data_IF_142241160358
#
_entry.id   IF_142241160358
#
_cell.length_a   1.000
_cell.length_b   1.000
_cell.length_c   1.000
_cell.angle_alpha   90.00
_cell.angle_beta   90.00
_cell.angle_gamma   90.00
#
_symmetry.space_group_name_H-M   'P 1'
#
loop_
_entity.id
_entity.type
_entity.pdbx_description
1 polymer ?
#
# COMPACT_ATOMS: atom_id res chain seq x y z
N UNK A 1 17.64 14.68 12.04
CA UNK A 1 18.87 15.10 12.73
C UNK A 1 20.48 15.14 11.76
N UNK A 2 20.83 16.13 10.54
CA UNK A 2 21.32 16.11 10.25
C UNK A 2 20.78 15.79 8.49
N UNK A 3 20.09 17.02 7.96
CA UNK A 3 19.77 17.39 6.64
C UNK A 3 18.97 16.54 6.02
N UNK A 4 19.05 14.88 6.11
CA UNK A 4 18.25 13.91 5.38
C UNK A 4 17.20 13.47 5.71
N UNK A 5 16.23 13.35 4.68
CA UNK A 5 15.03 12.60 5.22
C UNK A 5 15.30 11.21 5.14
N UNK A 6 14.76 10.70 6.58
CA UNK A 6 14.90 9.51 6.92
C UNK A 6 13.58 8.71 6.78
N UNK A 7 12.99 7.39 6.41
CA UNK A 7 11.71 6.53 6.68
C UNK A 7 12.36 6.27 7.61
N UNK A 8 11.12 6.26 8.34
CA UNK A 8 11.01 5.28 10.16
C UNK A 8 9.80 4.33 9.80
N UNK A 9 9.76 3.60 9.86
CA UNK A 9 8.57 1.98 9.64
C UNK A 9 7.86 2.63 11.21
N UNK A 10 6.72 2.61 10.92
CA UNK A 10 5.85 2.35 11.75
C UNK A 10 4.69 1.48 11.59
N UNK A 11 4.66 0.43 12.72
CA UNK A 11 3.39 -0.93 13.08
C UNK A 11 2.30 -0.03 12.66
N UNK A 12 1.01 -0.55 12.17
CA UNK A 12 0.23 -0.02 11.69
C UNK A 12 -1.46 -1.00 12.39
N UNK A 13 -2.02 0.17 12.99
CA UNK A 13 -3.29 -0.48 13.96
C UNK A 13 -4.33 -1.23 13.05
N UNK A 14 -4.86 -2.06 13.34
CA UNK A 14 -5.91 -2.83 12.89
C UNK A 14 -6.49 -2.14 11.88
N UNK A 15 -7.64 -1.30 12.52
CA UNK A 15 -8.55 -0.57 11.79
C UNK A 15 -7.72 0.61 10.95
N UNK A 16 -6.86 0.96 11.04
CA UNK A 16 -6.40 1.69 9.68
C UNK A 16 -5.76 0.70 8.50
N UNK A 17 -5.75 -0.43 8.95
CA UNK A 17 -4.78 -1.74 7.96
C UNK A 17 -5.90 -1.42 6.64
N UNK A 18 -7.35 -1.68 7.34
CA UNK A 18 -8.62 -2.08 6.15
C UNK A 18 -8.96 -1.00 5.65
N UNK A 19 -8.72 0.64 5.97
CA UNK A 19 -8.70 1.77 5.47
C UNK A 19 -7.93 1.64 4.16
N UNK A 20 -6.25 1.40 4.90
CA UNK A 20 -5.15 1.61 4.11
C UNK A 20 -5.55 0.89 2.54
N UNK A 21 -6.12 -0.88 3.03
CA UNK A 21 -6.01 -1.66 1.85
C UNK A 21 -7.20 -0.62 0.75
N UNK A 22 -8.44 -0.07 1.12
CA UNK A 22 -9.70 0.14 0.47
C UNK A 22 -8.79 0.82 -0.35
N UNK A 23 -8.52 2.64 0.27
CA UNK A 23 -7.96 3.37 -0.13
C UNK A 23 -6.98 3.18 -1.76
N UNK A 24 -6.18 1.88 -1.37
CA UNK A 24 -4.97 1.67 -2.59
C UNK A 24 -6.00 0.76 -3.70
N UNK A 25 -7.70 0.13 -3.28
CA UNK A 25 -8.10 -0.76 -4.07
C UNK A 25 -8.68 0.93 -5.34
N UNK A 26 -9.42 1.66 -4.42
CA UNK A 26 -10.14 2.92 -5.05
C UNK A 26 -8.70 3.54 -6.39
N UNK A 27 -7.30 3.86 -5.85
CA UNK A 27 -6.44 4.05 -6.28
C UNK A 27 -6.28 3.32 -7.78
N UNK A 28 -6.11 2.28 -7.30
CA UNK A 28 -5.53 1.26 -8.37
C UNK A 28 -6.53 1.83 -9.51
N UNK A 29 -8.17 1.18 -9.08
CA UNK A 29 -8.59 1.28 -9.92
C UNK A 29 -8.73 2.56 -11.06
N UNK A 30 -8.87 4.02 -10.05
CA UNK A 30 -8.62 4.98 -10.64
C UNK A 30 -7.62 5.44 -11.88
N UNK A 31 -7.07 4.76 -11.51
CA UNK A 31 -5.21 4.90 -12.49
C UNK A 31 -5.96 3.97 -13.70
N UNK A 32 -6.39 3.20 -13.89
CA UNK A 32 -7.01 2.90 -15.25
C UNK A 32 -7.65 3.31 -16.30
N UNK A 33 -7.13 4.14 -16.68
CA UNK A 33 -7.76 4.40 -18.42
C UNK A 33 -8.65 3.67 -19.36
N UNK A 34 -9.74 4.88 -19.22
CA UNK A 34 -10.76 4.38 -20.58
C UNK A 34 -11.64 3.11 -20.18
N UNK A 35 -12.05 2.50 -19.19
CA UNK A 35 -12.96 1.76 -18.06
C UNK A 35 -13.71 2.59 -16.78
N UNK A 36 -14.79 2.10 -17.43
CA UNK A 36 -15.59 2.55 -16.41
C UNK A 36 -15.40 2.01 -14.69
N UNK A 37 -15.48 3.08 -13.69
CA UNK A 37 -14.97 2.88 -12.46
C UNK A 37 -15.29 1.24 -11.25
N UNK A 38 -16.74 1.05 -12.05
CA UNK A 38 -17.05 0.02 -11.66
C UNK A 38 -16.69 -1.23 -12.36
N UNK A 39 -16.15 -1.34 -13.72
CA UNK A 39 -15.80 -2.50 -13.64
C UNK A 39 -14.43 -2.74 -13.61
N UNK A 40 -13.29 -1.36 -13.45
CA UNK A 40 -12.51 -1.46 -13.33
C UNK A 40 -11.94 -1.59 -11.86
N UNK A 41 -13.02 -1.48 -10.86
CA UNK A 41 -13.27 -2.00 -8.64
C UNK A 41 -13.39 -3.94 -9.07
N UNK A 42 -14.70 -4.29 -9.97
CA UNK A 42 -14.56 -5.29 -10.00
C UNK A 42 -13.40 -6.04 -10.23
N UNK A 43 -12.55 -5.94 -11.36
CA UNK A 43 -11.24 -6.40 -12.05
C UNK A 43 -10.06 -5.95 -11.16
N UNK A 44 -9.93 -4.97 -9.83
CA UNK A 44 -9.00 -4.88 -9.23
C UNK A 44 -8.99 -5.69 -8.00
N UNK A 45 -10.74 -5.98 -7.51
CA UNK A 45 -10.81 -7.18 -6.77
C UNK A 45 -10.54 -8.61 -6.31
N UNK A 46 -10.86 -8.97 -8.31
CA UNK A 46 -10.29 -10.02 -8.72
C UNK A 46 -8.93 -10.56 -8.40
N UNK A 47 -8.36 -9.63 -8.89
CA UNK A 47 -6.98 -9.53 -9.39
C UNK A 47 -6.38 -9.74 -8.06
N UNK A 48 -6.71 -8.77 -7.02
CA UNK A 48 -6.40 -9.02 -5.25
C UNK A 48 -6.62 -10.32 -4.64
N UNK A 49 -7.75 -10.74 -5.09
CA UNK A 49 -8.41 -11.68 -4.75
C UNK A 49 -7.18 -13.51 -4.90
N UNK A 50 -6.89 -13.26 -6.04
CA UNK A 50 -6.01 -14.03 -6.93
C UNK A 50 -4.30 -13.90 -6.10
N UNK A 51 -4.22 -12.63 -5.35
CA UNK A 51 -3.15 -12.20 -5.09
C UNK A 51 -2.27 -12.01 -5.79
N UNK A 52 -2.57 -11.45 -6.94
CA UNK A 52 -2.10 -10.32 -7.95
C UNK A 52 -2.74 -9.15 -8.43
N UNK A 53 -1.86 -8.41 -9.46
CA UNK A 53 -2.11 -6.73 -9.53
C UNK A 53 -1.56 -5.57 -8.61
N UNK A 54 -1.98 -4.45 -9.29
CA UNK A 54 -1.08 -3.60 -8.60
C UNK A 54 -1.15 -2.97 -6.70
N UNK A 55 -2.29 -3.20 -6.38
CA UNK A 55 -2.41 -3.06 -5.26
C UNK A 55 -2.09 -4.47 -4.20
N UNK A 56 -1.56 -5.43 -5.13
CA UNK A 56 -1.10 -6.63 -3.61
C UNK A 56 0.29 -6.43 -4.25
N UNK A 57 1.20 -5.86 -5.30
CA UNK A 57 2.82 -5.82 -5.62
C UNK A 57 2.94 -4.21 -4.38
N UNK A 58 1.87 -3.42 -4.49
CA UNK A 58 1.93 -2.30 -3.17
C UNK A 58 2.30 -2.69 -1.96
N UNK A 59 1.13 -2.80 -1.51
CA UNK A 59 1.72 -3.57 -0.28
C UNK A 59 2.74 -4.67 -0.32
N UNK A 60 3.15 -5.10 -0.93
CA UNK A 60 4.76 -6.12 -0.58
C UNK A 60 5.71 -5.21 -0.98
N UNK A 61 5.81 -4.22 -1.57
CA UNK A 61 6.83 -3.14 -1.72
C UNK A 61 6.91 -2.34 0.00
N UNK A 62 6.14 -2.31 0.34
CA UNK A 62 5.64 -1.14 1.69
C UNK A 62 6.25 -2.19 2.80
N UNK A 63 5.85 -3.67 2.57
CA UNK A 63 6.64 -4.05 3.86
C UNK A 63 7.92 -4.54 3.74
N UNK A 64 8.34 -4.51 2.28
CA UNK A 64 9.84 -4.75 2.16
C UNK A 64 10.49 -4.06 2.09
N UNK A 65 9.86 -2.54 2.22
CA UNK A 65 10.73 -0.90 2.62
C UNK A 65 10.50 -1.12 4.06
N UNK A 66 9.67 -1.39 4.75
CA UNK A 66 9.67 -1.35 6.32
C UNK A 66 11.07 -2.43 6.71
N UNK A 67 11.05 -3.71 6.20
CA UNK A 67 11.64 -4.73 6.72
C UNK A 67 13.43 -3.92 6.31
N UNK A 68 13.43 -3.15 5.55
CA UNK A 68 15.32 -2.40 5.01
C UNK A 68 15.36 -1.37 5.79
N UNK A 69 14.23 -0.70 6.26
CA UNK A 69 14.09 0.41 7.34
C UNK A 69 14.56 -0.11 9.01
N UNK A 70 14.21 -1.76 8.87
CA UNK A 70 13.48 -1.77 10.47
C UNK A 70 14.60 -1.63 11.19
N UNK A 71 16.17 -1.20 10.91
CA UNK A 71 17.24 -0.47 11.33
C UNK A 71 17.11 1.31 11.96
N UNK A 72 15.91 1.62 11.79
CA UNK A 72 15.79 2.79 11.90
C UNK A 72 14.15 2.60 12.78
N UNK A 73 13.21 1.91 13.42
CA UNK A 73 12.60 1.67 13.69
C UNK A 73 12.87 2.42 15.47
N UNK A 74 13.76 2.48 15.63
CA UNK A 74 14.60 2.89 17.58
C UNK A 74 14.07 4.53 17.38
N UNK A 75 14.07 4.98 16.49
CA UNK A 75 13.78 6.70 15.94
C UNK A 75 12.18 7.03 15.95
N UNK A 76 11.21 6.10 16.13
CA UNK A 76 10.02 6.58 16.86
C UNK A 76 9.61 6.90 18.32
N UNK A 77 9.86 8.41 17.56
CA UNK A 77 9.73 9.40 18.92
C UNK A 77 8.08 9.75 19.52
#
# INVERSE_FOLDING_TARGET
>A
VGGATYQVPIEVPFERQQSLAFRWVVNAASSRKGTPIADALANELIDAYNNTGSVVKKREETHKMAQANRAFAHLRW
#
